data_IF_143157959580
#
_entry.id   IF_143157959580
#
_cell.length_a   1.000
_cell.length_b   1.000
_cell.length_c   1.000
_cell.angle_alpha   90.00
_cell.angle_beta   90.00
_cell.angle_gamma   90.00
#
_symmetry.space_group_name_H-M   'P 1'
#
loop_
_entity.id
_entity.type
_entity.pdbx_description
1 polymer ?
#
# COMPACT_ATOMS: atom_id res chain seq x y z
N UNK A 1 0.66 21.49 -16.36
CA UNK A 1 0.44 19.78 -15.98
C UNK A 1 -0.03 18.92 -17.21
N UNK A 2 0.79 17.79 -16.76
CA UNK A 2 0.68 16.57 -17.97
C UNK A 2 -0.97 15.93 -17.95
N UNK A 3 -1.16 15.56 -16.88
CA UNK A 3 -3.08 15.19 -16.25
C UNK A 3 -3.78 16.35 -16.23
N UNK A 4 -4.91 16.57 -16.75
CA UNK A 4 -6.04 17.56 -16.48
C UNK A 4 -6.49 16.85 -15.24
N UNK A 5 -7.32 15.54 -14.99
CA UNK A 5 -8.01 15.46 -14.15
C UNK A 5 -7.93 15.63 -12.73
N UNK A 6 -8.87 16.02 -11.92
CA UNK A 6 -8.84 16.61 -10.57
C UNK A 6 -9.97 15.60 -9.48
N UNK A 7 -9.23 15.45 -8.24
CA UNK A 7 -9.94 14.42 -7.31
C UNK A 7 -9.89 15.72 -6.11
N UNK A 8 -11.14 15.35 -5.52
CA UNK A 8 -11.07 15.80 -3.88
C UNK A 8 -9.30 15.03 -3.27
N UNK A 9 -9.47 15.63 -1.70
CA UNK A 9 -8.57 15.18 -0.94
C UNK A 9 -9.01 13.52 -0.68
N UNK A 10 -10.32 13.62 -0.53
CA UNK A 10 -11.02 12.65 0.05
C UNK A 10 -10.72 11.01 -0.73
N UNK A 11 -11.68 11.48 -2.34
CA UNK A 11 -10.77 10.38 -3.02
C UNK A 11 -9.81 9.85 -3.52
N UNK A 12 -8.34 11.41 -3.09
CA UNK A 12 -7.06 10.46 -3.37
C UNK A 12 -6.98 9.27 -1.97
N UNK A 13 -7.24 9.70 -1.00
CA UNK A 13 -6.76 9.22 0.37
C UNK A 13 -7.73 7.29 0.30
N UNK A 14 -8.78 7.50 -0.36
CA UNK A 14 -9.68 6.74 -0.53
C UNK A 14 -8.92 5.74 -1.33
N UNK A 15 -8.30 6.14 -2.44
CA UNK A 15 -7.23 5.17 -3.08
C UNK A 15 -6.14 4.56 -2.49
N UNK A 16 -5.51 5.15 -1.67
CA UNK A 16 -4.42 4.80 -0.62
C UNK A 16 -5.05 3.54 0.57
N UNK A 17 -6.24 3.41 0.67
CA UNK A 17 -7.06 2.73 1.61
C UNK A 17 -6.76 1.60 1.04
N UNK A 18 -7.17 0.71 0.15
CA UNK A 18 -7.44 -0.93 -0.47
C UNK A 18 -5.56 -0.29 -0.82
N UNK A 19 -5.10 0.34 -1.17
CA UNK A 19 -3.63 -0.07 -1.84
C UNK A 19 -2.92 -0.49 -1.11
N UNK A 20 -2.93 0.04 0.36
CA UNK A 20 -2.23 -0.34 1.90
C UNK A 20 -2.95 -1.64 2.03
N UNK A 21 -4.22 -2.05 2.34
CA UNK A 21 -4.79 -2.79 2.41
C UNK A 21 -5.06 -4.16 2.12
N UNK A 22 -5.06 -3.63 0.77
CA UNK A 22 -5.09 -5.23 -0.21
C UNK A 22 -4.21 -6.42 0.15
N UNK A 23 -2.43 -5.89 0.29
CA UNK A 23 -1.92 -6.80 0.52
C UNK A 23 -1.54 -6.80 2.05
N UNK A 24 -1.97 -5.68 2.83
CA UNK A 24 -1.55 -6.01 4.04
C UNK A 24 -2.53 -6.83 4.80
N UNK A 25 -3.99 -6.89 4.93
CA UNK A 25 -4.53 -7.76 5.55
C UNK A 25 -3.98 -9.12 5.55
N UNK A 26 -3.83 -9.58 4.45
CA UNK A 26 -3.94 -10.85 4.37
C UNK A 26 -2.07 -11.41 4.92
N UNK A 27 -1.28 -10.48 4.63
CA UNK A 27 0.14 -11.59 4.51
C UNK A 27 0.73 -11.03 5.94
N UNK A 28 0.40 -9.48 6.51
CA UNK A 28 1.18 -9.52 8.13
C UNK A 28 1.01 -9.77 9.14
N UNK A 29 -0.66 -10.22 9.14
CA UNK A 29 -0.90 -11.21 10.40
C UNK A 29 0.42 -12.14 10.46
N UNK A 30 0.65 -13.24 9.49
CA UNK A 30 1.56 -13.97 9.42
C UNK A 30 2.76 -13.93 9.28
N UNK A 31 3.35 -12.58 8.38
CA UNK A 31 4.95 -12.53 9.24
C UNK A 31 5.14 -11.96 10.23
N UNK A 32 4.10 -10.69 11.14
CA UNK A 32 4.34 -10.00 12.06
C UNK A 32 4.46 -10.69 13.36
N UNK A 33 3.42 -11.59 13.78
CA UNK A 33 3.12 -12.50 14.60
C UNK A 33 4.78 -13.83 14.48
N UNK A 34 5.20 -13.73 13.86
CA UNK A 34 6.82 -14.77 14.00
C UNK A 34 7.51 -13.78 14.74
N UNK A 35 7.12 -12.69 14.88
CA UNK A 35 8.30 -11.67 15.69
C UNK A 35 7.97 -11.06 16.84
N UNK A 36 6.58 -10.77 16.77
CA UNK A 36 5.81 -10.06 17.77
C UNK A 36 4.99 -11.48 18.98
N UNK A 37 5.04 -12.53 18.47
CA UNK A 37 3.87 -13.37 19.45
C UNK A 37 2.58 -12.38 19.35
N UNK A 38 1.83 -12.91 20.61
CA UNK A 38 0.52 -12.80 20.68
C UNK A 38 0.67 -11.15 20.75
N UNK A 39 1.74 -10.55 21.06
CA UNK A 39 1.70 -8.75 21.08
C UNK A 39 1.78 -8.20 19.81
N UNK A 40 1.31 -9.21 18.63
CA UNK A 40 1.14 -8.38 16.97
C UNK A 40 0.05 -7.38 16.77
N UNK A 41 -0.77 -7.21 17.52
CA UNK A 41 -2.10 -6.19 17.69
C UNK A 41 -1.22 -4.69 18.44
N UNK A 42 -0.19 -4.91 19.68
CA UNK A 42 0.44 -3.70 19.75
C UNK A 42 1.40 -3.39 18.27
N UNK A 43 1.60 -4.38 18.10
CA UNK A 43 2.99 -4.06 16.74
C UNK A 43 2.11 -2.99 15.73
N UNK A 44 0.79 -3.08 15.51
CA UNK A 44 0.14 -2.77 14.57
C UNK A 44 0.16 -1.54 14.69
N UNK A 45 -0.19 -1.23 16.09
CA UNK A 45 -0.54 0.13 16.74
C UNK A 45 0.71 1.27 16.53
N UNK A 46 2.11 0.53 16.90
CA UNK A 46 3.38 1.35 16.80
C UNK A 46 3.99 1.53 15.24
N UNK A 47 3.21 0.88 14.47
CA UNK A 47 3.48 0.80 13.19
C UNK A 47 3.06 1.75 12.52
N UNK A 48 1.44 1.95 12.69
CA UNK A 48 0.99 2.78 12.60
C UNK A 48 1.45 4.75 12.87
N UNK A 49 1.98 4.54 13.97
CA UNK A 49 2.97 6.01 14.32
C UNK A 49 3.87 6.32 12.82
N UNK A 50 4.39 5.42 12.11
CA UNK A 50 5.30 6.03 10.90
C UNK A 50 4.01 6.72 9.79
N UNK A 51 2.78 5.94 9.62
CA UNK A 51 2.11 6.31 8.77
C UNK A 51 1.52 7.48 9.18
N UNK A 52 1.52 7.89 10.55
CA UNK A 52 1.00 9.45 10.60
C UNK A 52 1.88 9.95 10.89
N UNK A 53 3.19 10.16 10.87
CA UNK A 53 4.61 10.97 10.39
C UNK A 53 4.79 10.89 8.74
N UNK A 54 4.47 9.66 7.87
CA UNK A 54 4.49 10.28 6.34
C UNK A 54 3.33 11.08 6.09
N UNK A 55 2.07 10.75 6.43
CA UNK A 55 1.03 12.21 6.17
C UNK A 55 1.82 13.28 6.57
N UNK A 56 2.15 13.41 7.75
CA UNK A 56 2.61 14.74 8.33
C UNK A 56 4.15 15.49 7.35
N UNK A 57 4.56 14.47 6.94
CA UNK A 57 5.48 14.96 5.71
C UNK A 57 5.21 15.20 4.50
N UNK A 58 4.35 14.52 4.24
CA UNK A 58 3.42 14.72 3.09
C UNK A 58 3.01 16.10 3.05
N UNK A 59 2.26 16.86 3.80
CA UNK A 59 1.87 17.93 3.91
C UNK A 59 2.46 19.36 3.76
N UNK A 60 3.49 18.80 4.84
CA UNK A 60 4.55 20.22 4.88
C UNK A 60 5.22 19.87 3.75
N UNK A 61 5.42 19.35 3.01
CA UNK A 61 6.42 19.02 1.66
C UNK A 61 5.50 20.14 1.20
N UNK A 62 4.44 19.65 1.05
CA UNK A 62 3.27 19.82 -0.59
C UNK A 62 2.94 21.65 0.23
N UNK A 63 2.90 21.72 1.53
CA UNK A 63 3.05 23.60 1.92
C UNK A 63 4.60 23.98 1.25
N UNK A 64 5.45 23.91 1.23
CA UNK A 64 6.99 24.45 0.55
C UNK A 64 6.73 24.21 -0.72
N UNK A 65 6.43 23.56 -1.80
CA UNK A 65 6.38 23.40 -2.94
C UNK A 65 4.74 22.80 -3.38
N UNK A 66 3.93 24.39 -3.59
CA UNK A 66 2.44 24.07 -3.85
C UNK A 66 2.60 23.77 -5.48
N UNK A 67 1.67 22.68 -5.70
CA UNK A 67 1.67 22.63 -7.43
C UNK A 67 2.81 21.85 -7.66
N UNK A 68 3.40 21.77 -7.18
CA UNK A 68 4.69 21.00 -7.78
C UNK A 68 4.66 19.48 -7.49
N UNK A 69 4.93 18.50 -8.54
CA UNK A 69 4.93 17.13 -8.75
C UNK A 69 6.22 16.97 -7.72
N UNK A 70 6.49 15.29 -7.04
CA UNK A 70 7.11 14.81 -6.20
C UNK A 70 8.65 14.91 -6.98
N UNK A 71 8.31 14.44 -8.66
CA UNK A 71 9.87 14.74 -9.47
C UNK A 71 10.27 16.46 -9.80
N UNK A 72 9.81 17.29 -9.53
CA UNK A 72 9.51 18.53 -9.68
C UNK A 72 10.32 19.27 -8.25
N UNK A 73 9.72 19.13 -7.20
CA UNK A 73 10.15 19.63 -5.95
C UNK A 73 11.57 18.97 -5.87
N UNK A 74 11.66 17.32 -5.63
CA UNK A 74 12.91 16.55 -5.76
C UNK A 74 13.93 17.15 -6.46
N UNK A 75 13.85 17.75 -7.49
CA UNK A 75 14.62 19.30 -8.12
C UNK A 75 15.54 20.02 -7.92
N UNK A 76 13.90 20.86 -7.15
CA UNK A 76 14.11 21.50 -6.60
C UNK A 76 15.11 21.78 -4.82
N UNK A 77 14.59 20.72 -4.78
CA UNK A 77 15.13 20.76 -3.11
C UNK A 77 16.82 20.28 -3.24
N UNK A 78 17.51 18.92 -3.91
CA UNK A 78 18.38 18.58 -4.23
C UNK A 78 19.07 19.09 -5.42
N UNK A 79 18.75 20.04 -6.28
CA UNK A 79 19.45 19.95 -7.63
C UNK A 79 18.75 18.95 -8.82
N UNK A 80 18.92 19.68 -9.90
CA UNK A 80 18.30 18.94 -11.42
C UNK A 80 18.89 17.67 -11.51
N UNK A 81 20.63 16.79 -11.33
CA UNK A 81 21.10 16.04 -11.10
C UNK A 81 20.53 14.53 -10.38
N UNK A 82 21.16 15.17 -8.85
CA UNK A 82 20.45 14.38 -8.02
C UNK A 82 18.90 13.74 -7.89
N UNK A 83 18.12 15.35 -8.10
CA UNK A 83 16.73 15.38 -8.04
C UNK A 83 16.24 13.99 -9.22
N UNK A 84 16.55 14.73 -10.11
CA UNK A 84 16.39 12.89 -11.34
C UNK A 84 17.31 12.12 -11.34
N UNK A 85 17.67 11.54 -10.90
CA UNK A 85 18.71 10.55 -10.41
C UNK A 85 17.61 9.41 -9.40
N UNK A 86 16.90 10.81 -7.96
CA UNK A 86 16.06 9.85 -7.44
C UNK A 86 14.86 9.38 -8.26
N UNK A 87 14.15 10.60 -8.93
CA UNK A 87 12.50 10.20 -9.98
C UNK A 87 13.00 8.84 -10.36
N UNK A 88 14.07 8.29 -11.06
CA UNK A 88 14.69 7.10 -11.77
C UNK A 88 14.68 6.01 -10.64
N UNK A 89 15.17 6.34 -9.51
CA UNK A 89 14.40 5.28 -8.22
C UNK A 89 13.68 5.18 -8.22
N UNK A 90 12.67 5.81 -8.58
CA UNK A 90 10.99 5.47 -7.85
C UNK A 90 10.80 5.11 -9.08
N UNK A 91 10.74 5.95 -9.77
CA UNK A 91 10.43 4.52 -11.26
C UNK A 91 10.57 3.52 -11.54
N UNK A 92 12.03 3.47 -11.27
CA UNK A 92 12.71 1.89 -11.49
C UNK A 92 11.37 1.07 -10.47
N UNK A 93 11.08 1.53 -9.06
CA UNK A 93 11.13 0.81 -7.86
C UNK A 93 9.61 0.72 -7.89
N UNK A 94 8.65 1.63 -8.95
CA UNK A 94 7.31 1.13 -9.07
C UNK A 94 7.21 0.41 -10.10
N UNK A 95 8.11 0.06 -11.14
CA UNK A 95 7.93 -1.13 -12.11
C UNK A 95 7.68 -2.16 -11.21
N UNK A 96 8.84 -1.99 -10.70
CA UNK A 96 9.86 -3.30 -9.88
C UNK A 96 8.66 -4.11 -8.96
N UNK A 97 7.59 -3.17 -7.90
CA UNK A 97 6.64 -3.47 -7.32
C UNK A 97 5.63 -4.03 -7.35
N UNK A 98 5.25 -3.47 -8.87
CA UNK A 98 3.87 -3.93 -9.58
C UNK A 98 4.33 -5.42 -10.24
N UNK A 99 5.63 -5.92 -10.44
CA UNK A 99 5.70 -6.81 -10.63
C UNK A 99 5.62 -7.80 -9.59
N UNK A 100 5.83 -7.46 -8.11
CA UNK A 100 5.79 -8.08 -7.49
C UNK A 100 4.34 -8.41 -6.77
N UNK A 101 3.70 -7.18 -7.23
CA UNK A 101 2.22 -7.00 -6.76
C UNK A 101 1.46 -7.80 -7.57
N UNK A 102 1.58 -8.36 -8.91
CA UNK A 102 0.91 -9.12 -9.90
C UNK A 102 1.20 -10.17 -9.99
N UNK A 103 2.27 -10.78 -8.93
CA UNK A 103 3.26 -12.20 -9.07
C UNK A 103 2.44 -12.61 -7.66
N UNK A 104 1.98 -11.97 -6.08
CA UNK A 104 1.32 -12.16 -5.41
C UNK A 104 -0.19 -11.85 -5.34
N UNK A 105 -0.78 -11.27 -6.42
CA UNK A 105 -2.17 -12.02 -6.76
C UNK A 105 -1.93 -13.02 -7.40
N UNK A 106 -1.17 -13.55 -8.68
CA UNK A 106 -1.38 -14.62 -9.40
C UNK A 106 -1.24 -15.32 -8.66
N UNK A 107 -0.26 -15.63 -8.08
CA UNK A 107 -0.39 -16.89 -6.87
C UNK A 107 -1.12 -16.89 -5.92
N UNK A 108 -1.96 -16.06 -5.16
CA UNK A 108 -2.63 -16.09 -4.03
C UNK A 108 -4.49 -16.39 -5.12
N UNK A 109 -4.43 -16.01 -6.14
CA UNK A 109 -5.67 -16.26 -7.15
C UNK A 109 -5.93 -17.68 -7.33
N UNK A 110 -4.57 -18.25 -7.73
CA UNK A 110 -4.57 -19.57 -8.86
C UNK A 110 -4.25 -20.50 -7.88
N UNK A 111 -3.72 -20.13 -6.75
CA UNK A 111 -3.55 -21.15 -5.50
C UNK A 111 -4.59 -21.46 -4.59
N UNK A 112 -6.05 -20.50 -4.54
CA UNK A 112 -6.80 -20.47 -3.76
C UNK A 112 -7.84 -20.70 -4.52
N UNK A 113 -8.37 -20.69 -5.97
CA UNK A 113 -9.59 -20.85 -6.63
C UNK A 113 -9.71 -21.04 -8.20
N UNK A 114 -8.46 -20.43 -9.02
CA UNK A 114 -8.01 -20.67 -9.88
C UNK A 114 -7.27 -21.62 -10.43
N UNK A 115 -7.04 -22.99 -9.69
CA UNK A 115 -5.93 -24.01 -9.97
C UNK A 115 -5.48 -24.32 -11.48
N UNK A 116 -6.74 -24.45 -12.69
CA UNK A 116 -6.85 -24.50 -14.01
C UNK A 116 -6.41 -23.52 -14.98
N UNK A 117 -6.37 -21.74 -14.10
CA UNK A 117 -6.06 -20.98 -15.40
C UNK A 117 -4.91 -20.53 -15.36
N UNK A 118 -4.24 -20.43 -16.99
CA UNK A 118 -3.27 -19.80 -16.64
C UNK A 118 -2.42 -18.64 -16.22
N UNK A 119 -1.23 -18.91 -15.12
CA UNK A 119 -0.82 -17.76 -14.97
C UNK A 119 -0.89 -16.44 -15.73
N UNK A 120 -0.61 -16.78 -17.23
CA UNK A 120 -0.54 -15.16 -17.82
C UNK A 120 -1.85 -14.83 -18.55
N UNK A 121 -2.84 -15.83 -17.88
CA UNK A 121 -4.64 -15.45 -17.94
C UNK A 121 -4.95 -14.40 -17.08
N UNK A 122 -4.09 -14.81 -16.04
CA UNK A 122 -4.84 -14.16 -14.27
C UNK A 122 -4.20 -12.85 -14.25
N UNK A 123 -2.72 -12.42 -14.32
CA UNK A 123 -2.10 -11.17 -14.56
C UNK A 123 -2.49 -10.90 -15.79
N UNK A 124 -2.38 -11.19 -16.90
CA UNK A 124 -2.88 -10.49 -18.10
C UNK A 124 -3.90 -9.81 -18.23
N UNK A 125 -5.20 -9.86 -17.62
CA UNK A 125 -6.46 -9.61 -17.41
C UNK A 125 -6.85 -8.29 -16.40
N UNK A 126 -6.38 -8.71 -15.33
CA UNK A 126 -5.86 -8.04 -14.36
C UNK A 126 -4.93 -6.61 -15.07
N UNK A 127 -3.79 -6.85 -15.79
CA UNK A 127 -3.20 -5.77 -16.07
C UNK A 127 -3.72 -5.18 -17.41
N UNK A 128 -4.80 -5.57 -18.31
CA UNK A 128 -5.49 -4.99 -19.04
C UNK A 128 -6.43 -4.34 -18.52
N UNK A 129 -7.23 -4.50 -17.48
CA UNK A 129 -8.48 -3.56 -17.02
C UNK A 129 -7.41 -2.47 -16.35
N UNK A 130 -6.31 -2.69 -15.82
CA UNK A 130 -5.75 -1.66 -14.87
C UNK A 130 -5.80 -0.43 -16.03
N UNK A 131 -4.85 -1.01 -17.19
CA UNK A 131 -4.51 -0.16 -18.24
C UNK A 131 -5.66 0.50 -18.66
N UNK A 132 -6.90 0.52 -19.00
CA UNK A 132 -7.99 0.79 -19.60
C UNK A 132 -8.06 1.88 -18.10
N UNK A 133 -8.22 1.54 -17.18
CA UNK A 133 -8.87 2.50 -16.05
C UNK A 133 -7.52 3.53 -15.87
N UNK A 134 -6.28 3.34 -15.84
CA UNK A 134 -5.15 4.34 -16.36
C UNK A 134 -5.25 5.49 -17.38
N UNK A 135 -5.68 4.57 -18.00
CA UNK A 135 -5.78 5.67 -19.43
C UNK A 135 -7.06 6.49 -19.17
N UNK A 136 -7.69 6.17 -18.55
CA UNK A 136 -9.22 6.82 -18.07
C UNK A 136 -8.36 8.21 -16.69
N UNK A 137 -7.45 8.00 -16.52
CA UNK A 137 -6.81 9.15 -15.66
C UNK A 137 -6.91 9.14 -14.89
N UNK A 138 -6.66 9.83 -13.60
CA UNK A 138 -6.85 9.93 -12.25
C UNK A 138 -8.23 9.97 -11.63
N UNK A 139 -9.11 10.86 -12.08
CA UNK A 139 -10.61 10.32 -11.92
C UNK A 139 -11.17 9.11 -11.70
N UNK A 140 -10.84 8.26 -13.17
CA UNK A 140 -11.40 6.96 -13.48
C UNK A 140 -10.94 6.06 -11.85
N UNK A 141 -9.74 6.44 -12.10
CA UNK A 141 -9.03 5.38 -10.89
C UNK A 141 -9.69 5.80 -9.49
N UNK A 142 -9.79 7.28 -8.89
CA UNK A 142 -10.68 7.60 -7.90
C UNK A 142 -11.67 7.27 -7.49
N UNK A 143 -12.92 7.23 -8.65
CA UNK A 143 -14.47 6.84 -8.74
C UNK A 143 -14.38 5.49 -8.53
N UNK A 144 -13.21 4.10 -9.22
CA UNK A 144 -13.05 3.09 -8.88
C UNK A 144 -12.99 2.55 -7.42
N UNK A 145 -11.81 3.43 -6.98
CA UNK A 145 -11.76 3.36 -5.78
C UNK A 145 -12.47 3.49 -4.22
N UNK A 146 -13.53 4.50 -4.95
CA UNK A 146 -15.01 5.06 -3.99
C UNK A 146 -15.70 4.04 -4.19
N UNK A 147 -15.64 3.49 -5.02
CA UNK A 147 -16.44 2.03 -5.28
C UNK A 147 -16.19 0.92 -4.21
N UNK A 148 -14.88 0.61 -4.43
CA UNK A 148 -14.78 -0.73 -4.01
C UNK A 148 -13.71 -0.87 -2.70
N UNK A 149 -14.01 0.58 -1.97
CA UNK A 149 -13.66 0.80 -0.25
C UNK A 149 -14.92 0.33 0.54
N UNK A 150 -16.24 0.50 0.09
CA UNK A 150 -16.87 0.19 1.08
C UNK A 150 -17.22 -1.54 0.71
N UNK A 151 -17.17 -2.09 -0.38
CA UNK A 151 -17.03 -3.42 -0.13
C UNK A 151 -15.64 -3.98 0.28
N UNK A 152 -15.16 -3.13 0.50
CA UNK A 152 -13.81 -3.90 1.20
C UNK A 152 -13.79 -4.18 2.63
N UNK A 153 -14.57 -2.85 3.27
CA UNK A 153 -14.92 -2.72 4.68
C UNK A 153 -16.17 -3.76 5.27
N UNK A 154 -17.10 -3.76 3.84
CA UNK A 154 -18.17 -4.13 5.09
C UNK A 154 -18.29 -6.04 5.18
N UNK A 155 -18.00 -6.75 4.30
CA UNK A 155 -16.96 -8.01 4.62
C UNK A 155 -16.27 -8.27 5.00
N UNK A 156 -15.57 -7.61 5.57
CA UNK A 156 -14.48 -8.06 6.78
C UNK A 156 -15.38 -7.88 8.09
N UNK A 157 -15.94 -6.94 8.47
CA UNK A 157 -16.72 -6.66 9.30
C UNK A 157 -17.54 -7.54 9.95
N UNK A 158 -18.40 -8.10 8.70
CA UNK A 158 -19.22 -9.26 8.95
C UNK A 158 -18.46 -10.58 9.16
N UNK A 159 -17.84 -11.10 8.55
CA UNK A 159 -17.02 -12.03 9.09
C UNK A 159 -16.16 -11.78 10.59
N UNK A 160 -15.54 -10.61 11.20
CA UNK A 160 -15.41 -10.39 12.61
C UNK A 160 -16.50 -10.72 13.17
N UNK A 161 -17.78 -10.30 12.78
CA UNK A 161 -18.78 -10.65 13.73
C UNK A 161 -19.85 -12.38 13.53
N UNK A 162 -19.61 -12.76 12.45
CA UNK A 162 -19.93 -14.27 12.72
C UNK A 162 -18.68 -15.03 13.27
N UNK A 163 -17.66 -14.55 13.83
CA UNK A 163 -16.27 -15.35 14.44
C UNK A 163 -16.78 -15.40 15.96
N UNK A 164 -17.66 -13.96 16.82
CA UNK A 164 -17.42 -13.55 17.63
C UNK A 164 -17.67 -14.76 18.65
N UNK A 165 -18.41 -16.23 18.29
CA UNK A 165 -19.04 -17.10 19.66
C UNK A 165 -17.39 -17.86 19.45
N UNK A 166 -16.48 -17.65 19.02
CA UNK A 166 -15.62 -18.44 18.98
C UNK A 166 -14.03 -18.24 19.26
N UNK A 167 -14.38 -16.69 19.71
CA UNK A 167 -13.10 -16.14 19.80
C UNK A 167 -12.26 -16.37 20.93
N UNK A 168 -11.18 -16.73 21.14
CA UNK A 168 -10.46 -17.11 22.90
C UNK A 168 -9.59 -15.92 23.36
N UNK A 169 -10.21 -15.16 23.57
CA UNK A 169 -9.59 -13.30 24.28
C UNK A 169 -8.30 -13.76 24.97
N UNK A 170 -8.34 -14.68 25.58
CA UNK A 170 -7.15 -15.54 26.27
C UNK A 170 -5.61 -15.55 25.41
N UNK A 171 -6.44 -15.82 24.50
CA UNK A 171 -4.77 -16.31 23.24
C UNK A 171 -4.20 -15.07 23.23
N UNK A 172 -4.59 -13.66 24.27
CA UNK A 172 -3.91 -12.75 24.07
C UNK A 172 -3.00 -12.40 24.94
N UNK A 173 -3.12 -13.43 26.08
CA UNK A 173 -2.53 -13.25 27.31
C UNK A 173 -1.23 -14.50 27.49
N UNK A 174 -0.14 -14.19 28.35
CA UNK A 174 -0.08 -13.08 28.79
C UNK A 174 0.84 -11.93 28.07
N UNK A 175 -0.06 -10.63 28.05
CA UNK A 175 0.75 -9.52 27.45
C UNK A 175 2.63 -8.88 27.72
N UNK A 176 3.12 -8.79 26.44
CA UNK A 176 4.28 -8.56 26.67
C UNK A 176 5.64 -9.05 27.65
N UNK A 177 5.11 -10.52 27.47
CA UNK A 177 5.84 -12.05 28.25
C UNK A 177 7.39 -11.76 27.83
N UNK A 178 7.30 -11.41 26.88
CA UNK A 178 8.92 -11.32 26.21
C UNK A 178 9.39 -9.72 26.13
N UNK A 179 8.97 -8.84 26.99
CA UNK A 179 9.11 -7.30 27.07
C UNK A 179 8.77 -6.91 25.56
N UNK A 180 9.08 -5.22 25.83
CA UNK A 180 8.59 -4.73 24.45
C UNK A 180 9.90 -4.53 22.82
N UNK A 181 10.63 -5.43 22.98
CA UNK A 181 11.72 -5.44 21.89
C UNK A 181 11.13 -6.68 20.94
N UNK A 182 10.30 -7.34 21.20
CA UNK A 182 9.40 -8.23 19.97
C UNK A 182 8.44 -7.63 19.32
N UNK A 183 7.86 -6.84 20.30
CA UNK A 183 6.72 -6.26 19.49
C UNK A 183 7.46 -4.84 18.42
N UNK A 184 8.16 -4.31 18.79
CA UNK A 184 8.89 -3.55 18.27
C UNK A 184 9.58 -4.00 16.56
N UNK A 185 9.58 -5.19 16.64
CA UNK A 185 10.27 -5.98 15.81
C UNK A 185 9.50 -6.34 14.54
N UNK A 186 8.15 -6.55 15.31
CA UNK A 186 6.81 -6.73 14.96
C UNK A 186 6.18 -5.57 14.36
N UNK A 187 6.33 -4.53 14.54
CA UNK A 187 6.04 -3.50 14.09
C UNK A 187 7.31 -2.92 12.89
N UNK A 188 8.38 -3.01 13.05
CA UNK A 188 9.08 -3.29 11.64
C UNK A 188 8.91 -3.79 10.31
N UNK A 189 8.12 -4.59 10.58
CA UNK A 189 7.31 -5.52 9.41
C UNK A 189 6.14 -4.42 8.70
N UNK A 190 5.04 -3.85 9.74
CA UNK A 190 3.69 -3.19 9.79
C UNK A 190 4.12 -2.00 9.20
N UNK A 191 4.70 -1.59 9.62
CA UNK A 191 5.51 0.06 9.40
C UNK A 191 5.44 -0.08 7.51
N UNK A 192 6.65 -1.30 6.69
CA UNK A 192 6.57 -0.53 5.50
C UNK A 192 5.12 -0.73 4.70
N UNK A 193 4.22 -1.53 4.99
CA UNK A 193 3.05 -1.33 4.34
C UNK A 193 2.37 0.46 5.07
N UNK A 194 2.11 0.83 6.17
CA UNK A 194 1.66 2.00 6.74
C UNK A 194 2.64 3.35 5.46
N UNK A 195 4.46 2.59 5.20
CA UNK A 195 5.07 3.73 4.80
C UNK A 195 4.33 3.99 3.64
N UNK A 196 3.61 3.31 3.01
CA UNK A 196 3.42 3.07 1.00
C UNK A 196 1.98 4.36 1.08
N UNK A 197 1.68 4.46 1.97
CA UNK A 197 0.95 5.69 2.47
C UNK A 197 1.35 7.08 1.91
N UNK A 198 2.91 7.23 1.87
CA UNK A 198 3.77 7.99 0.82
C UNK A 198 3.41 8.32 -0.26
N UNK A 199 2.68 7.30 -1.41
CA UNK A 199 2.02 7.58 -2.57
C UNK A 199 1.20 8.39 -3.12
N UNK A 200 0.61 9.13 -1.92
CA UNK A 200 -0.52 10.06 -2.18
C UNK A 200 0.59 11.39 -2.46
N UNK A 201 1.74 11.62 -2.21
CA UNK A 201 2.85 12.79 -2.13
C UNK A 201 2.60 12.70 -3.73
N UNK A 202 2.93 11.66 -5.08
CA UNK A 202 2.50 11.67 -6.30
C UNK A 202 1.11 12.05 -7.08
N UNK A 203 -0.11 12.16 -6.00
CA UNK A 203 -1.39 12.66 -6.47
C UNK A 203 -1.71 13.83 -6.19
N UNK A 204 -1.08 14.40 -5.15
CA UNK A 204 -1.39 15.66 -4.71
C UNK A 204 -1.69 16.96 -5.28
N UNK A 205 -0.51 16.71 -6.39
CA UNK A 205 -0.66 18.26 -7.11
C UNK A 205 -2.51 18.00 -8.24
N UNK A 206 -2.74 17.11 -8.25
CA UNK A 206 -4.15 16.97 -9.01
C UNK A 206 -5.44 16.76 -8.31
N UNK A 207 -5.00 16.97 -6.65
CA UNK A 207 -6.33 17.14 -5.54
C UNK A 207 -6.54 19.03 -5.85
N UNK A 208 -7.98 19.09 -5.75
CA UNK A 208 -8.53 20.46 -5.37
C UNK A 208 -8.84 20.85 -4.36
N UNK A 209 -9.15 20.26 -3.62
CA UNK A 209 -9.07 20.35 -2.12
C UNK A 209 -7.77 20.17 -1.05
N UNK A 210 -6.43 21.03 -1.16
CA UNK A 210 -5.80 20.47 -0.95
C UNK A 210 -5.90 20.81 0.66
N UNK A 211 -5.94 21.70 0.82
CA UNK A 211 -6.47 21.79 2.33
C UNK A 211 -7.19 21.08 3.52
N UNK A 212 -7.78 19.91 2.86
CA UNK A 212 -8.40 18.82 3.44
C UNK A 212 -7.48 17.46 3.41
N UNK A 213 -6.20 18.00 2.92
CA UNK A 213 -4.92 16.58 2.81
C UNK A 213 -4.59 15.83 3.52
N UNK A 214 -4.18 17.09 5.01
CA UNK A 214 -3.50 16.34 6.34
C UNK A 214 -4.98 15.74 6.69
N UNK A 215 -5.70 16.11 6.90
CA UNK A 215 -7.05 16.16 7.41
C UNK A 215 -7.62 14.49 6.99
N UNK A 216 -7.67 14.25 5.87
CA UNK A 216 -8.00 12.61 5.47
C UNK A 216 -7.06 11.91 5.04
N UNK A 217 -5.85 12.67 5.11
CA UNK A 217 -4.42 11.08 5.34
C UNK A 217 -4.06 10.17 6.63
N UNK A 218 -4.70 11.51 7.60
CA UNK A 218 -4.56 11.20 9.18
C UNK A 218 -5.62 10.35 9.40
N UNK A 219 -7.09 10.73 8.63
CA UNK A 219 -8.38 9.72 8.67
C UNK A 219 -7.79 8.36 8.23
N UNK A 220 -7.47 8.21 6.91
CA UNK A 220 -7.56 6.88 6.61
C UNK A 220 -6.00 6.16 7.05
N UNK A 221 -5.09 6.91 7.71
CA UNK A 221 -4.23 6.01 8.39
C UNK A 221 -4.78 5.36 9.85
N UNK A 222 -5.79 5.88 10.31
CA UNK A 222 -6.18 5.42 11.69
C UNK A 222 -7.22 4.36 11.12
N UNK A 223 -8.12 4.53 10.07
CA UNK A 223 -8.98 3.49 9.62
C UNK A 223 -7.74 2.13 8.85
N UNK A 224 -7.12 2.73 8.51
CA UNK A 224 -6.29 1.51 7.87
C UNK A 224 -5.71 0.50 9.34
N UNK A 225 -4.95 1.42 9.77
CA UNK A 225 -5.00 0.50 11.21
C UNK A 225 -5.85 0.30 12.37
N UNK A 226 -6.73 0.78 12.65
CA UNK A 226 -8.38 0.44 12.88
C UNK A 226 -8.23 -1.40 12.28
N UNK A 227 -8.73 -1.35 11.19
CA UNK A 227 -8.92 -2.56 10.46
C UNK A 227 -7.89 -3.75 10.73
N UNK A 228 -6.94 -3.28 10.48
CA UNK A 228 -5.53 -4.21 10.81
C UNK A 228 -5.35 -4.61 12.01
N UNK A 229 -5.77 -3.50 13.27
CA UNK A 229 -5.62 -4.38 14.72
C UNK A 229 -7.05 -5.31 15.03
N UNK A 230 -8.25 -5.14 14.67
CA UNK A 230 -8.86 -5.88 14.32
C UNK A 230 -8.32 -7.22 13.62
N UNK A 231 -8.01 -7.13 12.53
CA UNK A 231 -7.80 -8.38 11.43
C UNK A 231 -6.84 -9.18 12.44
N UNK A 232 -6.18 -8.55 13.03
CA UNK A 232 -5.14 -9.64 13.93
C UNK A 232 -4.98 -9.81 15.29
N UNK A 233 -6.25 -8.85 15.83
CA UNK A 233 -6.91 -9.39 17.07
C UNK A 233 -8.13 -10.33 16.58
N UNK A 234 -8.17 -11.01 15.72
CA UNK A 234 -9.49 -11.63 15.08
C UNK A 234 -8.94 -13.21 15.36
N UNK A 235 -7.78 -12.85 14.39
CA UNK A 235 -7.18 -14.21 13.82
C UNK A 235 -6.36 -14.65 14.88
N UNK A 236 -5.70 -13.51 15.82
CA UNK A 236 -4.96 -14.13 17.08
C UNK A 236 -5.94 -14.95 18.05
N UNK A 237 -7.17 -14.16 18.61
CA UNK A 237 -8.21 -14.90 19.56
C UNK A 237 -8.69 -15.85 18.96
N UNK A 238 -8.73 -16.19 17.38
CA UNK A 238 -9.29 -17.83 17.05
C UNK A 238 -8.50 -18.60 16.72
N UNK A 239 -7.22 -18.22 16.51
CA UNK A 239 -6.01 -19.15 15.95
C UNK A 239 -5.10 -19.51 17.32
N UNK A 240 -4.93 -18.17 17.78
CA UNK A 240 -3.60 -18.45 18.35
C UNK A 240 -2.26 -18.28 18.11
N UNK A 241 -1.01 -17.84 18.89
CA UNK A 241 -0.23 -17.65 18.15
C UNK A 241 0.43 -18.63 17.36
N UNK A 242 0.55 -19.74 17.68
CA UNK A 242 1.35 -21.08 17.14
C UNK A 242 0.68 -21.15 15.81
N UNK A 243 -0.89 -21.47 15.46
CA UNK A 243 -1.51 -21.69 14.44
C UNK A 243 -1.20 -20.68 13.48
N UNK A 244 -1.68 -19.26 13.94
CA UNK A 244 -1.29 -18.32 13.47
C UNK A 244 0.28 -18.22 12.41
N UNK A 245 0.79 -18.03 13.04
CA UNK A 245 2.62 -18.18 12.78
C UNK A 245 2.47 -19.04 11.47
N UNK A 246 1.48 -20.30 11.59
CA UNK A 246 2.17 -21.24 10.48
C UNK A 246 1.28 -21.16 9.28
N UNK A 247 0.05 -19.99 9.18
CA UNK A 247 -0.64 -19.97 8.14
C UNK A 247 -0.29 -19.26 7.29
N UNK A 248 -0.39 -19.03 6.10
CA UNK A 248 -0.08 -18.09 5.06
C UNK A 248 -1.10 -17.17 4.44
N UNK A 249 -1.88 -17.46 4.96
CA UNK A 249 -3.69 -16.02 4.81
C UNK A 249 -3.97 -16.20 5.56
N UNK A 250 -3.28 -15.60 7.01
CA UNK A 250 -4.74 -16.08 8.12
C UNK A 250 -5.96 -15.71 8.00
N UNK A 251 -6.22 -14.31 7.82
CA UNK A 251 -7.44 -13.92 7.60
C UNK A 251 -8.20 -14.27 6.60
N UNK A 252 -7.87 -14.87 5.44
CA UNK A 252 -8.95 -16.03 4.36
C UNK A 252 -8.69 -17.25 5.06
N UNK A 253 -8.10 -17.97 5.84
CA UNK A 253 -8.27 -18.96 7.05
C UNK A 253 -9.51 -18.85 7.66
N UNK A 254 -9.31 -17.61 8.57
CA UNK A 254 -10.44 -17.44 8.90
C UNK A 254 -11.94 -17.32 8.22
N UNK A 255 -11.89 -16.50 7.26
CA UNK A 255 -13.36 -16.53 6.38
C UNK A 255 -13.54 -17.84 6.04
N UNK A 256 -13.08 -18.89 5.60
CA UNK A 256 -12.80 -20.51 5.38
C UNK A 256 -13.46 -21.05 6.93
N UNK A 257 -13.29 -20.76 7.78
CA UNK A 257 -13.46 -21.29 9.18
C UNK A 257 -15.23 -20.94 9.24
N UNK A 258 -15.61 -19.49 8.94
CA UNK A 258 -17.08 -19.31 9.07
C UNK A 258 -18.20 -20.12 8.22
N UNK A 259 -17.41 -20.48 6.79
CA UNK A 259 -18.24 -21.54 6.26
C UNK A 259 -18.18 -22.90 6.44
N UNK A 260 -17.51 -23.25 7.01
CA UNK A 260 -17.04 -24.58 7.53
C UNK A 260 -17.86 -25.05 8.72
N UNK A 261 -17.96 -23.49 9.58
CA UNK A 261 -19.38 -23.85 10.81
C UNK A 261 -20.67 -23.61 10.19
N UNK A 262 -21.24 -23.63 9.07
CA UNK A 262 -22.57 -23.67 8.30
C UNK A 262 -23.28 -22.38 8.63
N UNK A 263 -22.65 -21.26 8.61
CA UNK A 263 -23.26 -19.40 9.10
C UNK A 263 -23.70 -19.27 7.38
N UNK A 264 -22.55 -19.19 6.76
CA UNK A 264 -23.16 -18.73 5.47
C UNK A 264 -21.30 -19.38 4.58
N UNK A 265 -22.59 -20.14 3.22
CA UNK A 265 -21.74 -21.19 2.21
C UNK A 265 -20.98 -19.99 1.62
N UNK A 266 -19.45 -20.58 1.70
CA UNK A 266 -19.03 -19.48 0.49
C UNK A 266 -18.42 -18.13 0.46
N UNK A 267 -18.49 -17.84 2.13
CA UNK A 267 -18.15 -16.41 2.43
C UNK A 267 -16.21 -16.04 1.98
N UNK A 268 -15.42 -17.40 1.92
CA UNK A 268 -14.05 -16.89 1.41
C UNK A 268 -14.11 -16.73 -0.27
N UNK A 269 -15.13 -16.41 -0.82
CA UNK A 269 -14.99 -16.31 -2.38
C UNK A 269 -15.58 -14.62 -2.28
N UNK A 270 -16.67 -14.74 -1.30
CA UNK A 270 -16.75 -12.79 -1.14
C UNK A 270 -15.38 -11.97 -0.65
N UNK A 271 -14.70 -12.75 0.18
CA UNK A 271 -13.45 -12.09 0.93
C UNK A 271 -12.44 -12.20 -0.75
N UNK A 272 -12.53 -12.49 -1.13
CA UNK A 272 -11.61 -13.11 -2.21
C UNK A 272 -11.75 -11.99 -2.99
N UNK A 273 -13.32 -12.16 -3.47
CA UNK A 273 -13.66 -10.66 -4.73
C UNK A 273 -13.43 -8.88 -4.07
N UNK A 274 -13.38 -9.48 -3.31
CA UNK A 274 -13.28 -7.45 -2.41
C UNK A 274 -11.89 -7.68 -2.75
N UNK A 275 -10.95 -8.40 -2.32
CA UNK A 275 -9.59 -8.64 -2.62
C UNK A 275 -8.53 -8.12 -3.35
N UNK A 276 -9.85 -8.80 -4.18
CA UNK A 276 -9.29 -8.81 -6.28
C UNK A 276 -9.11 -7.24 -6.75
N UNK A 277 -10.92 -6.75 -5.96
CA UNK A 277 -10.97 -5.29 -6.37
C UNK A 277 -9.71 -4.29 -5.81
N UNK A 278 -9.27 -4.69 -4.39
CA UNK A 278 -8.53 -3.90 -3.80
C UNK A 278 -6.92 -4.14 -4.30
N UNK A 279 -6.77 -5.34 -4.49
CA UNK A 279 -5.50 -5.12 -5.73
C UNK A 279 -5.24 -4.62 -7.18
N UNK A 280 -6.65 -4.56 -7.52
CA UNK A 280 -7.20 -3.81 -8.87
C UNK A 280 -6.82 -2.36 -8.07
N UNK A 281 -7.50 -1.63 -7.71
CA UNK A 281 -6.78 -0.24 -7.10
C UNK A 281 -5.67 0.00 -7.15
N UNK A 282 -4.83 -0.92 -5.89
CA UNK A 282 -3.20 -0.95 -6.05
C UNK A 282 -2.51 -0.97 -7.01
N UNK A 283 -2.58 -1.94 -8.18
CA UNK A 283 -2.33 -1.82 -9.35
C UNK A 283 -2.56 -0.55 -9.69
N UNK A 284 -3.44 0.15 -10.17
CA UNK A 284 -3.96 1.25 -10.96
C UNK A 284 -3.11 2.71 -9.79
N UNK A 285 -3.10 2.45 -8.81
CA UNK A 285 -2.44 3.67 -8.06
C UNK A 285 -0.60 3.54 -8.00
N UNK A 286 -0.29 2.30 -8.59
CA UNK A 286 1.22 2.13 -8.82
C UNK A 286 1.42 2.61 -10.13
N UNK A 287 0.99 2.05 -11.42
CA UNK A 287 0.66 2.01 -12.65
C UNK A 287 0.90 3.39 -13.05
N UNK A 288 -0.44 4.32 -12.32
CA UNK A 288 -0.49 5.63 -12.44
C UNK A 288 0.52 6.21 -12.41
N UNK A 289 0.87 6.12 -10.88
CA UNK A 289 2.42 6.84 -10.48
C UNK A 289 4.01 6.62 -11.58
N UNK A 290 3.80 5.31 -12.09
CA UNK A 290 4.68 4.80 -12.40
C UNK A 290 5.18 5.84 -14.29
N UNK A 291 3.55 5.50 -15.07
CA UNK A 291 3.46 6.13 -16.33
C UNK A 291 3.30 7.59 -16.19
N UNK A 292 2.82 8.44 -15.19
CA UNK A 292 2.40 9.82 -15.23
C UNK A 292 4.22 10.42 -14.89
N UNK A 293 4.89 9.66 -13.59
CA UNK A 293 5.83 10.15 -13.33
C UNK A 293 7.21 9.95 -14.54
N UNK A 294 6.76 8.67 -15.36
CA UNK A 294 8.26 8.66 -16.39
C UNK A 294 7.60 9.53 -16.90
N UNK A 295 6.17 10.29 -17.79
CA UNK A 295 6.10 10.76 -18.64
C UNK A 295 6.78 12.78 -18.45
N UNK A 296 6.92 13.04 -16.70
CA UNK A 296 7.26 13.81 -16.36
C UNK A 296 8.91 13.78 -16.19
N UNK A 297 9.74 13.01 -15.95
CA UNK A 297 10.57 12.66 -15.87
C UNK A 297 11.36 12.43 -17.22
N UNK A 298 11.00 12.33 -18.73
CA UNK A 298 11.43 12.41 -19.60
C UNK A 298 10.58 13.63 -20.66
N UNK A 299 10.15 14.33 -19.69
CA UNK A 299 8.81 15.47 -20.63
C UNK A 299 8.13 15.35 -21.52
N UNK A 300 7.67 13.93 -22.11
CA UNK A 300 6.67 13.95 -22.74
C UNK A 300 5.20 14.63 -22.04
N UNK A 301 4.83 14.88 -23.38
CA UNK A 301 3.50 16.10 -23.07
C UNK A 301 1.87 15.07 -23.10
N UNK A 302 1.93 13.93 -23.43
CA UNK A 302 1.15 12.65 -22.45
C UNK A 302 1.74 11.59 -21.48
N UNK A 303 0.96 11.23 -20.92
CA UNK A 303 1.56 9.65 -20.44
C UNK A 303 0.94 8.35 -20.92
N UNK A 304 -0.60 8.64 -21.52
CA UNK A 304 -1.37 7.58 -22.16
C UNK A 304 -0.44 6.63 -22.76
N UNK A 305 0.53 7.18 -24.19
CA UNK A 305 0.95 6.44 -25.04
C UNK A 305 2.14 5.03 -24.14
N UNK A 306 2.73 5.87 -23.07
CA UNK A 306 3.12 4.84 -22.20
C UNK A 306 2.73 3.64 -21.34
N UNK A 307 1.36 3.80 -21.70
CA UNK A 307 0.36 2.55 -20.32
C UNK A 307 0.77 1.27 -21.05
N UNK A 308 0.31 1.45 -22.49
CA UNK A 308 0.23 0.04 -22.64
C UNK A 308 1.63 -0.94 -22.88
N UNK A 309 3.24 -0.13 -23.20
CA UNK A 309 4.15 -0.49 -23.09
C UNK A 309 4.88 -1.05 -21.51
N UNK A 310 4.28 -0.02 -20.44
CA UNK A 310 4.57 -0.42 -19.06
C UNK A 310 3.59 -1.58 -18.59
N UNK A 311 2.18 -1.61 -19.46
CA UNK A 311 1.98 -2.49 -18.75
C UNK A 311 2.85 -4.10 -19.22
N UNK A 312 2.45 -4.04 -20.61
CA UNK A 312 3.39 -5.37 -21.29
C UNK A 312 5.02 -5.85 -20.16
N UNK A 313 5.65 -4.78 -19.78
CA UNK A 313 6.67 -4.23 -18.83
C UNK A 313 6.31 -5.22 -17.17
N UNK A 314 5.05 -4.42 -17.00
CA UNK A 314 4.70 -5.43 -15.52
C UNK A 314 4.11 -6.72 -15.31
N UNK A 315 3.95 -7.24 -16.80
CA UNK A 315 3.86 -8.54 -16.89
C UNK A 315 4.90 -9.65 -17.00
N UNK A 316 5.89 -9.07 -17.62
CA UNK A 316 7.31 -9.79 -17.88
C UNK A 316 8.45 -9.49 -16.65
N UNK A 317 8.03 -8.39 -15.80
CA UNK A 317 8.52 -8.24 -14.64
C UNK A 317 8.19 -9.52 -13.27
N UNK A 318 6.86 -9.82 -13.38
CA UNK A 318 6.34 -11.04 -12.70
C UNK A 318 6.30 -12.05 -13.14
N UNK A 319 7.22 -12.59 -14.40
CA UNK A 319 7.58 -13.46 -14.56
C UNK A 319 9.62 -13.64 -14.22
N UNK A 320 10.29 -12.54 -14.03
CA UNK A 320 11.40 -12.60 -13.82
C UNK A 320 12.35 -12.20 -12.38
N UNK A 321 11.04 -11.40 -11.50
CA UNK A 321 11.51 -10.79 -10.77
C UNK A 321 11.65 -12.29 -9.25
N UNK A 322 11.26 -13.16 -9.25
CA UNK A 322 11.06 -14.55 -8.46
C UNK A 322 11.18 -15.67 -9.05
N UNK A 323 11.64 -16.78 -9.18
CA UNK A 323 11.95 -17.87 -9.82
C UNK A 323 10.73 -18.71 -9.45
N UNK A 324 10.65 -18.78 -7.84
CA UNK A 324 9.47 -19.54 -7.01
C UNK A 324 8.90 -18.88 -6.23
N UNK A 325 7.55 -19.26 -5.29
CA UNK A 325 6.84 -18.77 -4.59
C UNK A 325 7.28 -18.97 -3.49
N UNK A 326 7.96 -19.93 -3.05
CA UNK A 326 9.07 -19.60 -1.63
C UNK A 326 10.00 -18.97 -1.69
N UNK A 327 10.62 -18.04 -2.80
CA UNK A 327 11.86 -17.42 -3.07
C UNK A 327 11.06 -15.80 -2.82
N UNK A 328 9.63 -15.72 -3.14
CA UNK A 328 8.89 -14.76 -3.15
C UNK A 328 8.63 -14.46 -1.62
N UNK A 329 8.08 -15.54 -0.65
CA UNK A 329 8.25 -14.99 0.66
C UNK A 329 9.32 -14.30 1.60
N UNK A 330 10.41 -15.07 0.74
CA UNK A 330 11.85 -14.47 1.55
C UNK A 330 12.49 -12.73 1.11
N UNK A 331 12.03 -12.92 -0.38
CA UNK A 331 11.97 -11.39 -0.63
C UNK A 331 11.27 -10.47 0.00
N UNK A 332 9.88 -10.37 0.24
CA UNK A 332 9.21 -10.02 0.88
C UNK A 332 9.38 -9.66 1.85
N UNK A 333 10.34 -10.96 3.15
CA UNK A 333 10.55 -10.62 4.66
C UNK A 333 11.96 -9.81 4.59
N UNK A 334 12.82 -9.84 3.76
CA UNK A 334 14.15 -9.51 3.96
C UNK A 334 14.21 -8.69 2.90
N UNK A 335 14.33 -8.37 1.59
CA UNK A 335 14.44 -7.20 0.83
C UNK A 335 13.06 -6.16 0.81
N UNK A 336 11.96 -6.48 0.05
CA UNK A 336 10.61 -5.35 0.49
C UNK A 336 10.70 -5.01 1.00
N UNK A 337 10.68 -5.04 2.54
CA UNK A 337 10.20 -4.34 3.83
C UNK A 337 11.06 -3.24 3.87
N UNK A 338 12.56 -3.76 3.56
CA UNK A 338 13.68 -2.66 3.45
C UNK A 338 13.78 -1.28 2.84
N UNK A 339 13.39 -1.98 1.70
CA UNK A 339 13.06 -0.65 0.19
C UNK A 339 12.00 -0.24 0.58
N UNK A 340 11.13 -0.67 0.84
CA UNK A 340 9.63 0.36 1.07
C UNK A 340 10.40 0.83 2.21
N UNK A 341 10.91 0.74 3.27
CA UNK A 341 11.32 2.14 4.30
C UNK A 341 11.79 2.83 3.87
N UNK A 342 13.03 2.51 3.11
CA UNK A 342 13.84 3.58 2.84
C UNK A 342 13.23 4.49 1.54
N UNK A 343 12.43 3.93 0.56
CA UNK A 343 12.02 4.67 -0.30
C UNK A 343 10.78 5.82 0.30
N UNK A 344 9.80 4.89 0.95
CA UNK A 344 8.79 5.70 1.29
C UNK A 344 8.53 6.29 2.57
N UNK A 345 9.79 6.33 3.74
CA UNK A 345 9.50 6.41 5.07
C UNK A 345 10.88 7.61 5.27
N UNK A 346 11.99 7.00 4.94
CA UNK A 346 13.63 7.47 5.32
C UNK A 346 13.70 8.84 4.45
N UNK A 347 13.83 8.18 2.68
CA UNK A 347 14.28 9.29 2.00
C UNK A 347 13.19 10.55 1.99
N UNK A 348 11.61 10.72 2.18
CA UNK A 348 10.52 11.44 2.57
C UNK A 348 11.20 12.26 3.38
N UNK A 349 11.17 11.61 4.61
CA UNK A 349 11.63 12.22 6.25
C UNK A 349 12.57 13.11 6.06
N UNK A 350 14.06 12.48 5.32
CA UNK A 350 15.07 13.55 5.26
C UNK A 350 15.30 14.41 3.98
N UNK A 351 14.25 14.78 3.07
CA UNK A 351 14.08 15.65 2.25
C UNK A 351 13.16 16.37 3.03
N UNK A 352 12.55 16.22 3.75
CA UNK A 352 11.80 17.50 4.48
C UNK A 352 12.72 18.73 5.59
N UNK A 353 14.02 18.21 6.16
CA UNK A 353 14.64 19.47 6.73
C UNK A 353 15.73 20.25 5.86
N UNK A 354 15.64 19.43 4.06
CA UNK A 354 16.96 19.97 3.18
C UNK A 354 15.75 21.15 2.26
N UNK A 355 14.55 20.81 2.13
CA UNK A 355 13.58 21.70 1.97
C UNK A 355 13.11 22.56 2.52
N UNK A 356 13.25 22.70 4.07
CA UNK A 356 13.22 23.27 4.77
C UNK A 356 14.07 24.76 4.87
N UNK A 357 15.56 23.96 4.90
CA UNK A 357 16.71 25.06 4.62
C UNK A 357 17.21 25.43 3.21
N UNK A 358 16.56 24.63 2.35
CA UNK A 358 16.71 25.52 1.17
C UNK A 358 15.88 26.59 0.90
N UNK A 359 14.35 26.61 1.37
CA UNK A 359 13.50 27.48 1.69
C UNK A 359 13.84 29.15 2.31
N UNK A 360 14.44 28.55 3.50
CA UNK A 360 15.14 29.61 4.68
C UNK A 360 16.04 30.17 3.46
N UNK A 361 16.88 29.47 2.83
CA UNK A 361 18.06 30.19 2.24
C UNK A 361 17.46 31.47 1.02
N UNK A 362 16.78 30.81 0.28
CA UNK A 362 16.05 32.13 -0.61
C UNK A 362 15.15 33.16 -0.09
N UNK A 363 15.02 32.93 0.90
CA UNK A 363 13.67 33.98 1.67
C UNK A 363 14.84 35.43 2.19
N UNK A 364 15.65 34.10 2.88
CA UNK A 364 17.47 34.95 3.25
C UNK A 364 17.86 36.24 1.87
N UNK A 365 17.66 35.49 1.04
CA UNK A 365 19.03 35.86 -0.17
C UNK A 365 18.18 37.18 -1.32
N UNK A 366 16.88 37.43 -1.16
CA UNK A 366 15.79 37.93 -1.61
C UNK A 366 15.65 39.34 -0.62
N UNK A 367 15.55 38.85 0.77
CA UNK A 367 15.86 40.02 1.52
C UNK A 367 17.25 41.02 1.11
N UNK A 368 18.26 40.80 0.87
CA UNK A 368 19.52 41.06 0.95
C UNK A 368 19.88 41.78 -0.73
N UNK A 369 18.88 42.10 -1.08
CA UNK A 369 18.60 42.77 -2.61
C UNK A 369 17.90 43.32 -2.91
#
# INVERSE_FOLDING_TARGET
MIEKGRISALQMWVMLYPTVMATDIITVPSISIKYAGRDLWLSTILASLVGFLVVYVIDRLNKLYPEQTFFQYCEHILGVLPGKMLGLIYLSYFLYAEGIILREYAEFVIGSFLSQTPFLVVVGSLVFVCACAVRGGVEVVGRSAQLFVGLFILPFFLMVLLLLPDLHVRNMFPILAHGIMPTIKGAFVSQSWMGQIFLGAFFLPYVVDRANGKKWGMITVFFIMLNLLMANLTVLFLFGQEVTSMLTYPVMDAARYVSLADFIEHLESIVMAVWVAGVFVKVCVYYYALVLGTAQWIKLSDYRPLVLPFGFLMILFTFWIVPSHQKLGELITKVKIFEVTLLFVVIPVLLLPVAVLRKRKQEKGGQAN
#
